data_IF_295358848908
#
_entry.id   IF_295358848908
#
_cell.length_a   1.000
_cell.length_b   1.000
_cell.length_c   1.000
_cell.angle_alpha   90.00
_cell.angle_beta   90.00
_cell.angle_gamma   90.00
#
_symmetry.space_group_name_H-M   'P 1'
#
loop_
_entity.id
_entity.type
_entity.pdbx_description
1 polymer ?
#
# COMPACT_ATOMS: atom_id res chain seq x y z
N UNK A 1 -10.94 23.29 -9.48
CA UNK A 1 -10.11 21.42 -8.80
C UNK A 1 -9.26 22.34 -7.44
N UNK A 2 -9.72 21.87 -6.59
CA UNK A 2 -8.72 21.70 -5.05
C UNK A 2 -7.04 21.30 -5.57
N UNK A 3 -6.59 22.40 -5.72
CA UNK A 3 -4.75 22.30 -5.95
C UNK A 3 -4.53 20.87 -4.87
N UNK A 4 -4.44 19.60 -5.55
CA UNK A 4 -3.90 18.56 -4.42
C UNK A 4 -2.60 19.06 -3.32
N UNK A 5 -2.47 19.24 -1.92
CA UNK A 5 -1.00 19.28 -1.32
C UNK A 5 -0.09 18.22 -1.93
N UNK A 6 1.16 18.68 -1.56
CA UNK A 6 2.19 17.93 -1.29
C UNK A 6 2.39 16.68 -1.16
N UNK A 7 1.83 16.70 0.34
CA UNK A 7 1.08 15.70 0.90
C UNK A 7 0.55 14.21 0.43
N UNK A 8 -1.01 15.08 -0.32
CA UNK A 8 -1.66 14.21 -0.88
C UNK A 8 -1.42 13.40 -1.90
N UNK A 9 -0.33 13.96 -3.39
CA UNK A 9 0.52 13.55 -3.92
C UNK A 9 1.26 12.52 -3.41
N UNK A 10 2.08 12.63 -2.51
CA UNK A 10 3.06 11.59 -1.95
C UNK A 10 2.02 10.11 -1.55
N UNK A 11 0.91 10.43 -0.68
CA UNK A 11 0.14 9.63 -0.35
C UNK A 11 -0.92 9.00 -1.60
N UNK A 12 -1.05 9.48 -3.08
CA UNK A 12 -0.99 8.57 -4.15
C UNK A 12 -0.42 7.92 -4.57
N UNK A 13 1.04 8.63 -4.37
CA UNK A 13 1.89 7.53 -5.13
C UNK A 13 1.81 6.15 -4.32
N UNK A 14 1.85 6.29 -2.85
CA UNK A 14 1.62 4.83 -2.17
C UNK A 14 0.61 4.35 -2.27
N UNK A 15 -0.66 4.90 -2.73
CA UNK A 15 -1.38 4.11 -3.15
C UNK A 15 -1.52 3.32 -4.61
N UNK A 16 -0.74 4.31 -5.08
CA UNK A 16 -0.51 3.27 -6.70
C UNK A 16 0.60 2.59 -6.86
N UNK A 17 1.28 2.47 -5.95
CA UNK A 17 2.00 1.18 -6.00
C UNK A 17 1.69 -0.12 -5.16
N UNK A 18 1.05 0.60 -4.25
CA UNK A 18 0.49 -0.91 -3.25
C UNK A 18 -0.61 -1.43 -4.17
N UNK A 19 -1.28 -0.76 -5.30
CA UNK A 19 -2.12 -1.09 -5.93
C UNK A 19 -1.27 -1.96 -7.32
N UNK A 20 -0.52 -2.05 -7.80
CA UNK A 20 0.29 -2.60 -8.67
C UNK A 20 0.78 -3.83 -8.06
N UNK A 21 1.42 -3.63 -6.35
CA UNK A 21 1.62 -4.80 -6.17
C UNK A 21 0.48 -5.62 -5.82
N UNK A 22 -0.84 -5.27 -5.12
CA UNK A 22 -1.76 -6.03 -5.72
C UNK A 22 -1.98 -6.59 -6.68
N UNK A 23 -2.10 -6.16 -7.72
CA UNK A 23 -2.57 -6.50 -9.37
C UNK A 23 -1.29 -7.33 -9.33
N UNK A 24 -0.08 -7.27 -9.32
CA UNK A 24 0.87 -8.74 -8.95
C UNK A 24 0.71 -9.73 -8.62
N UNK A 25 0.46 -9.67 -7.22
CA UNK A 25 -0.08 -10.61 -6.39
C UNK A 25 -1.29 -11.96 -7.10
N UNK A 26 -2.43 -10.92 -7.62
CA UNK A 26 -3.25 -11.77 -7.85
C UNK A 26 -3.17 -12.33 -9.15
N UNK A 27 -2.09 -11.51 -10.40
CA UNK A 27 -1.95 -12.13 -11.60
C UNK A 27 -1.06 -13.38 -10.99
N UNK A 28 -0.12 -13.75 -10.50
CA UNK A 28 0.88 -14.46 -10.31
C UNK A 28 -0.11 -15.87 -9.36
N UNK A 29 -0.95 -15.36 -8.97
CA UNK A 29 -1.67 -16.55 -8.33
C UNK A 29 -2.88 -16.93 -8.61
N UNK A 30 -2.91 -16.33 -9.55
CA UNK A 30 -4.38 -17.18 -10.76
C UNK A 30 -3.67 -17.16 -12.02
N UNK A 31 -2.00 -17.34 -12.18
CA UNK A 31 -1.67 -17.17 -13.77
C UNK A 31 -0.78 -18.47 -13.68
N UNK A 32 -0.19 -19.10 -14.65
CA UNK A 32 1.23 -19.77 -14.63
C UNK A 32 1.06 -20.71 -13.03
N UNK A 33 2.17 -21.09 -12.72
CA UNK A 33 2.24 -22.15 -12.19
C UNK A 33 1.50 -22.39 -10.75
N UNK A 34 0.79 -21.05 -10.73
CA UNK A 34 0.04 -21.06 -9.13
C UNK A 34 -1.38 -21.55 -9.71
N UNK A 35 -1.72 -21.36 -10.83
CA UNK A 35 -3.49 -21.10 -11.56
C UNK A 35 -4.04 -21.95 -10.71
N UNK A 36 -3.42 -23.23 -10.37
CA UNK A 36 -4.31 -24.21 -9.57
C UNK A 36 -4.15 -24.39 -8.34
N UNK A 37 -3.63 -23.38 -7.39
CA UNK A 37 -3.48 -23.48 -5.80
C UNK A 37 -4.45 -22.23 -5.60
N UNK A 38 -4.91 -22.90 -4.34
CA UNK A 38 -5.72 -21.74 -3.26
C UNK A 38 -5.23 -20.32 -3.02
N UNK A 39 -5.90 -19.89 -3.36
CA UNK A 39 -5.27 -18.11 -3.45
C UNK A 39 -5.74 -17.96 -1.92
N UNK A 40 -4.56 -16.86 -1.17
CA UNK A 40 -4.70 -16.45 0.00
C UNK A 40 -5.74 -15.20 -0.52
N UNK A 41 -6.67 -15.18 -0.07
CA UNK A 41 -7.41 -13.69 -0.10
C UNK A 41 -6.99 -12.35 0.83
N UNK A 42 -6.36 -12.77 1.90
CA UNK A 42 -5.87 -11.60 3.03
C UNK A 42 -5.09 -10.35 2.61
N UNK A 43 -3.99 -10.91 1.65
CA UNK A 43 -3.59 -9.61 1.28
C UNK A 43 -3.88 -8.75 0.34
N UNK A 44 -4.89 -9.29 -0.38
CA UNK A 44 -5.88 -8.76 -1.38
C UNK A 44 -7.22 -7.80 -0.31
N UNK A 45 -7.69 -7.81 0.59
CA UNK A 45 -8.39 -7.22 1.66
C UNK A 45 -7.64 -6.27 2.48
N UNK A 46 -6.73 -6.90 2.68
CA UNK A 46 -5.88 -5.74 3.53
C UNK A 46 -5.24 -3.92 2.75
N UNK A 47 -4.79 -4.47 1.02
CA UNK A 47 -4.61 -3.95 0.77
C UNK A 47 -5.61 -2.88 0.25
N UNK A 48 -6.97 -3.62 0.16
CA UNK A 48 -7.90 -2.40 -0.66
C UNK A 48 -8.45 -1.72 0.57
N UNK A 49 -8.61 -2.31 1.56
CA UNK A 49 -8.74 -1.79 3.16
C UNK A 49 -7.84 -0.46 3.38
N UNK A 50 -6.55 -0.44 2.97
CA UNK A 50 -5.67 0.40 3.13
C UNK A 50 -5.62 1.18 2.38
N UNK A 51 -6.31 0.86 1.14
CA UNK A 51 -6.21 2.39 0.01
C UNK A 51 -7.23 2.90 0.09
N UNK A 52 -8.37 2.16 0.58
CA UNK A 52 -9.69 2.95 1.04
C UNK A 52 -9.26 4.25 2.13
N UNK A 53 -8.36 3.49 3.61
CA UNK A 53 -8.09 4.82 4.30
C UNK A 53 -7.10 5.58 3.57
N UNK A 54 -6.22 5.45 3.17
CA UNK A 54 -5.46 6.27 2.55
C UNK A 54 -6.11 7.45 1.61
N UNK A 55 -7.07 6.48 0.62
CA UNK A 55 -8.23 7.54 -0.23
C UNK A 55 -8.72 8.78 0.82
N UNK A 56 -9.69 8.10 1.83
CA UNK A 56 -10.38 9.26 2.92
C UNK A 56 -9.18 10.02 3.72
N UNK A 57 -7.96 9.89 3.54
CA UNK A 57 -6.97 10.65 4.10
C UNK A 57 -6.84 12.16 2.69
N UNK A 58 -6.55 11.47 2.00
CA UNK A 58 -6.80 12.47 1.05
C UNK A 58 -7.86 13.39 0.79
N UNK A 59 -9.08 13.09 0.73
CA UNK A 59 -10.27 13.90 0.30
C UNK A 59 -10.56 14.65 1.75
N UNK A 60 -10.39 13.77 3.06
CA UNK A 60 -10.88 14.75 4.32
C UNK A 60 -10.15 14.88 5.06
N UNK A 61 -8.92 15.15 4.81
CA UNK A 61 -7.64 15.73 6.06
C UNK A 61 -8.38 17.05 6.80
N UNK A 62 -8.77 17.92 5.98
CA UNK A 62 -8.82 19.04 6.16
C UNK A 62 -10.14 18.96 7.44
N UNK A 63 -11.06 17.87 7.49
CA UNK A 63 -12.09 17.82 8.72
C UNK A 63 -11.85 16.72 9.77
N UNK A 64 -10.73 15.98 9.66
CA UNK A 64 -10.58 14.84 10.40
C UNK A 64 -9.24 15.39 11.46
N UNK A 65 -9.59 14.96 12.96
CA UNK A 65 -8.57 15.59 14.05
C UNK A 65 -6.96 14.75 13.66
N UNK A 66 -5.81 15.39 13.85
CA UNK A 66 -4.70 14.82 13.80
C UNK A 66 -4.63 13.92 14.34
N UNK A 67 -5.05 12.99 15.19
CA UNK A 67 -5.00 11.68 15.83
C UNK A 67 -5.64 10.81 15.20
N UNK A 68 -6.83 11.18 14.60
CA UNK A 68 -7.09 10.41 13.23
C UNK A 68 -6.50 10.52 12.18
N UNK A 69 -5.83 11.64 11.68
CA UNK A 69 -5.05 11.16 10.70
C UNK A 69 -3.51 10.45 10.97
N UNK A 70 -3.18 10.50 11.82
CA UNK A 70 -2.13 9.81 12.59
C UNK A 70 -2.46 7.90 12.70
N UNK A 71 -3.50 7.96 12.99
CA UNK A 71 -4.81 6.67 13.17
C UNK A 71 -4.01 6.20 12.17
N UNK A 72 -4.97 6.56 10.65
CA UNK A 72 -5.44 6.43 9.65
C UNK A 72 -4.08 6.24 9.08
N UNK A 73 -2.90 6.69 8.90
CA UNK A 73 -1.46 6.01 8.31
C UNK A 73 -0.91 5.75 9.00
N UNK A 74 -0.74 5.00 10.15
CA UNK A 74 -0.10 4.11 11.12
C UNK A 74 -1.04 2.39 10.63
N UNK A 75 -2.71 2.91 10.44
CA UNK A 75 -3.18 1.26 10.52
C UNK A 75 -3.16 1.34 8.72
N UNK A 76 -2.92 1.82 7.97
CA UNK A 76 -2.85 1.58 6.19
C UNK A 76 -1.48 1.22 5.88
N UNK A 77 -0.38 1.70 7.04
CA UNK A 77 0.93 0.86 7.06
C UNK A 77 0.86 -0.42 7.36
N UNK A 78 0.15 -0.42 8.59
CA UNK A 78 0.33 -1.94 9.08
C UNK A 78 -0.42 -3.13 8.12
N UNK A 79 -1.10 -2.59 7.78
CA UNK A 79 -2.49 -3.26 6.76
C UNK A 79 -1.40 -3.86 5.45
N UNK A 80 -0.57 -3.07 5.02
CA UNK A 80 0.27 -3.25 3.47
C UNK A 80 1.10 -3.98 4.50
N UNK A 81 2.00 -3.93 5.40
CA UNK A 81 3.29 -4.61 5.79
C UNK A 81 2.67 -6.20 6.07
N UNK A 82 1.22 -5.88 6.54
CA UNK A 82 0.40 -7.48 6.55
C UNK A 82 0.71 -8.40 5.51
N UNK A 83 -0.06 -7.60 4.10
CA UNK A 83 0.16 -7.65 3.00
C UNK A 83 1.39 -7.80 1.94
N UNK A 84 2.04 -7.57 2.23
CA UNK A 84 3.52 -7.77 2.14
C UNK A 84 3.89 -9.33 2.78
N UNK A 85 3.81 -9.28 3.79
CA UNK A 85 4.72 -10.47 4.54
C UNK A 85 3.32 -11.84 4.19
N UNK A 86 2.12 -11.24 4.26
CA UNK A 86 1.44 -12.69 3.59
C UNK A 86 2.27 -13.25 2.01
N UNK A 87 1.91 -12.16 1.12
CA UNK A 87 2.87 -12.49 -0.12
C UNK A 87 4.28 -13.06 -0.36
N UNK A 88 5.25 -12.58 0.62
CA UNK A 88 6.18 -13.15 1.16
C UNK A 88 6.23 -14.85 1.37
N UNK A 89 5.48 -15.05 2.66
CA UNK A 89 5.03 -16.30 3.60
C UNK A 89 4.71 -16.93 1.96
N UNK A 90 3.56 -16.36 0.43
CA UNK A 90 2.78 -17.49 -0.24
C UNK A 90 3.99 -17.53 -1.28
N UNK A 91 5.41 -17.26 -1.23
CA UNK A 91 6.41 -17.27 -2.50
C UNK A 91 7.68 -17.91 -1.63
N UNK A 92 7.47 -18.39 -0.42
CA UNK A 92 8.68 -18.95 0.48
C UNK A 92 8.87 -20.37 -0.59
N UNK A 93 7.81 -20.98 -0.80
CA UNK A 93 8.27 -22.22 -1.86
C UNK A 93 8.58 -22.68 -2.96
N UNK A 94 8.03 -21.17 -3.96
CA UNK A 94 8.65 -21.16 -4.53
C UNK A 94 9.96 -20.58 -4.78
N UNK A 95 10.78 -19.78 -3.73
CA UNK A 95 11.79 -19.44 -3.76
C UNK A 95 12.79 -20.73 -3.06
N UNK A 96 12.31 -21.60 -2.42
CA UNK A 96 12.89 -22.81 -2.18
C UNK A 96 13.38 -23.92 -3.35
N UNK A 97 12.35 -23.91 -4.09
CA UNK A 97 12.63 -24.66 -4.97
C UNK A 97 13.55 -24.16 -6.05
N UNK A 98 13.34 -22.75 -6.75
CA UNK A 98 14.33 -22.32 -7.40
C UNK A 98 15.89 -22.09 -7.46
N UNK A 99 16.01 -21.90 -6.05
CA UNK A 99 17.18 -20.89 -5.30
C UNK A 99 18.17 -22.74 -4.94
N UNK A 100 17.19 -23.46 -4.19
CA UNK A 100 17.78 -24.42 -3.44
C UNK A 100 17.64 -26.07 -4.11
N UNK A 101 17.23 -26.32 -5.15
CA UNK A 101 16.73 -27.57 -6.02
C UNK A 101 16.76 -26.76 -7.92
N UNK A 102 18.20 -26.26 -8.03
CA UNK A 102 17.96 -25.54 -9.07
C UNK A 102 17.74 -26.36 -10.54
N UNK A 103 18.20 -27.68 -10.44
CA UNK A 103 17.94 -28.74 -12.01
C UNK A 103 16.95 -29.22 -12.01
N UNK A 104 15.69 -29.16 -10.80
CA UNK A 104 14.90 -29.97 -11.08
C UNK A 104 13.36 -29.08 -10.26
N UNK A 105 12.72 -28.13 -11.53
CA UNK A 105 11.64 -27.10 -11.03
C UNK A 105 11.30 -26.70 -12.40
N UNK A 106 9.94 -26.65 -12.77
CA UNK A 106 9.40 -26.30 -14.43
C UNK A 106 9.60 -24.62 -14.22
N UNK A 107 9.90 -24.38 -15.52
CA UNK A 107 10.57 -22.50 -16.03
C UNK A 107 9.29 -21.85 -15.68
N UNK A 108 8.03 -22.37 -15.28
CA UNK A 108 7.24 -21.38 -15.00
C UNK A 108 6.67 -20.90 -13.27
N UNK A 109 8.23 -21.99 -12.20
CA UNK A 109 8.16 -21.51 -11.04
C UNK A 109 8.76 -20.01 -11.38
N UNK A 110 10.30 -20.59 -12.10
CA UNK A 110 11.04 -19.34 -12.04
C UNK A 110 10.40 -17.89 -12.82
N UNK A 111 9.27 -18.46 -13.90
CA UNK A 111 8.71 -16.79 -13.97
C UNK A 111 7.51 -16.40 -13.12
N UNK A 112 7.14 -17.62 -12.38
CA UNK A 112 6.11 -16.82 -11.03
C UNK A 112 7.20 -16.09 -9.94
N UNK A 113 7.98 -16.47 -9.47
CA UNK A 113 8.90 -16.15 -8.84
C UNK A 113 9.39 -14.19 -9.37
N UNK A 114 9.98 -14.76 -10.27
CA UNK A 114 10.27 -12.94 -11.11
C UNK A 114 9.23 -12.28 -10.94
N UNK A 115 7.95 -12.38 -11.08
CA UNK A 115 7.01 -11.57 -10.95
C UNK A 115 6.87 -11.16 -9.57
N UNK A 116 6.87 -12.15 -9.44
CA UNK A 116 6.61 -11.89 -8.03
C UNK A 116 7.45 -11.11 -7.25
N UNK A 117 8.50 -11.11 -7.21
CA UNK A 117 9.31 -10.02 -6.81
C UNK A 117 9.17 -8.66 -7.18
N UNK A 118 8.68 -8.31 -8.43
CA UNK A 118 8.30 -7.21 -8.79
C UNK A 118 7.12 -6.39 -7.87
N UNK A 119 6.70 -7.59 -7.85
CA UNK A 119 4.89 -7.01 -6.75
C UNK A 119 5.59 -6.94 -5.44
N UNK A 120 6.52 -7.50 -4.88
CA UNK A 120 7.41 -7.29 -3.78
C UNK A 120 8.11 -6.23 -3.29
N UNK A 121 8.46 -5.67 -4.30
CA UNK A 121 9.29 -4.53 -4.45
C UNK A 121 8.28 -3.14 -4.59
N UNK A 122 7.02 -3.26 -5.05
CA UNK A 122 6.10 -2.16 -5.73
C UNK A 122 5.26 -2.31 -4.15
N UNK A 123 5.25 -2.85 -3.22
CA UNK A 123 4.44 -3.26 -1.71
C UNK A 123 5.77 -2.39 -0.97
N UNK A 124 6.93 -3.00 -1.22
CA UNK A 124 7.76 -2.24 -0.03
C UNK A 124 8.21 -0.80 -0.59
N UNK A 125 8.42 -0.32 -2.10
CA UNK A 125 8.14 1.57 -2.28
C UNK A 125 6.74 1.84 -1.44
N UNK A 126 5.88 1.46 -1.29
CA UNK A 126 4.72 1.47 -0.46
C UNK A 126 4.59 2.19 0.41
N UNK A 127 4.97 0.74 1.24
CA UNK A 127 5.58 0.53 3.07
C UNK A 127 6.39 1.75 3.35
N UNK A 128 7.61 2.07 2.59
CA UNK A 128 8.72 3.28 2.68
C UNK A 128 7.65 4.60 2.79
N UNK A 129 7.22 4.47 1.76
CA UNK A 129 6.58 6.13 0.96
C UNK A 129 5.44 6.26 2.14
N UNK A 130 4.63 5.16 2.80
CA UNK A 130 3.44 5.29 4.25
C UNK A 130 4.50 5.82 5.42
N UNK A 131 5.46 5.44 5.47
CA UNK A 131 6.23 5.86 6.60
C UNK A 131 6.84 6.79 6.38
N UNK A 132 7.17 8.00 5.09
CA UNK A 132 7.89 8.85 5.05
C UNK A 132 6.56 10.13 5.46
N UNK A 133 5.38 9.46 4.92
CA UNK A 133 3.79 10.44 5.20
C UNK A 133 3.67 10.63 6.69
N UNK A 134 3.38 9.51 7.59
CA UNK A 134 3.93 8.99 9.02
C UNK A 134 4.53 10.01 9.97
N UNK A 135 5.64 10.33 9.40
CA UNK A 135 6.81 10.42 10.23
C UNK A 135 6.69 12.80 9.42
N UNK A 136 5.67 13.09 8.47
CA UNK A 136 6.32 14.23 7.79
C UNK A 136 5.27 15.24 8.70
N UNK A 137 6.27 16.04 9.24
CA UNK A 137 5.82 17.38 9.88
C UNK A 137 4.88 18.31 9.15
N UNK A 138 5.20 18.15 8.07
CA UNK A 138 3.98 18.75 6.83
C UNK A 138 2.61 18.55 6.95
N UNK A 139 2.21 17.34 7.00
CA UNK A 139 0.56 16.94 7.14
C UNK A 139 0.03 17.50 8.68
N UNK A 140 0.84 17.34 9.70
CA UNK A 140 0.41 18.44 11.01
C UNK A 140 0.25 19.82 10.28
N UNK A 141 1.56 20.92 9.48
CA UNK A 141 1.41 21.97 9.08
C UNK A 141 0.12 22.37 7.88
N UNK A 142 0.44 21.38 7.84
CA UNK A 142 -1.50 21.54 6.31
C UNK A 142 -2.29 21.39 6.89
N UNK A 143 -2.86 20.44 8.35
CA UNK A 143 -4.01 20.43 9.01
C UNK A 143 -3.83 21.82 9.83
N UNK A 144 -3.00 22.20 10.46
CA UNK A 144 -3.03 23.73 11.30
C UNK A 144 -3.62 24.85 9.90
N UNK A 145 -3.44 24.92 8.93
CA UNK A 145 -3.11 25.98 7.93
C UNK A 145 -4.70 25.84 7.38
N UNK A 146 -4.97 24.89 7.00
CA UNK A 146 -6.41 24.71 6.52
C UNK A 146 -7.61 24.55 7.61
N UNK A 147 -7.46 24.58 8.44
CA UNK A 147 -8.37 24.78 10.02
C UNK A 147 -8.40 26.41 10.59
N UNK A 148 -7.22 26.97 10.38
CA UNK A 148 -7.15 29.13 10.67
C UNK A 148 -8.16 29.19 8.95
N UNK A 149 -7.93 28.87 8.16
CA UNK A 149 -8.59 29.08 7.10
C UNK A 149 -10.21 28.92 7.27
N UNK A 150 -10.32 27.55 7.53
CA UNK A 150 -12.02 27.30 7.96
C UNK A 150 -12.64 28.10 8.54
N UNK A 151 -12.00 28.51 9.97
CA UNK A 151 -12.29 30.00 11.30
C UNK A 151 -12.60 31.03 10.76
N UNK A 152 -11.49 31.24 9.98
CA UNK A 152 -11.74 32.88 8.99
C UNK A 152 -12.82 32.89 8.03
N UNK A 153 -13.46 31.80 7.23
CA UNK A 153 -14.49 31.92 6.25
C UNK A 153 -15.85 31.47 7.10
N UNK A 154 -15.66 31.28 8.66
CA UNK A 154 -16.69 31.01 8.81
C UNK A 154 -17.36 31.84 9.95
N UNK A 155 -16.36 32.74 10.32
CA UNK A 155 -16.62 34.03 11.22
C UNK A 155 -17.99 34.56 11.07
N UNK A 156 -18.80 34.87 11.15
CA UNK A 156 -19.78 35.67 11.21
C UNK A 156 -19.19 37.07 11.00
N UNK A 157 -19.38 37.80 10.23
CA UNK A 157 -19.43 39.19 10.26
C UNK A 157 -19.38 40.10 11.27
#
# INVERSE_FOLDING_TARGET
MKSLTKSGWIICIAMSTALAGMILYIVTSTTGYLAGTTVDPLPIIFTVVAILLASTLVVATNRLNPLLIDLFVFTSAVLIIASFALFVLGRTSLAADVYFIPVNYPKEEEVALNISIVGLVSYFISIITMIIVGFSDKIRKDYSSNNTKYKQKNMPS
#
